data_IF_291960262482
#
_entry.id   IF_291960262482
#
_cell.length_a   1.000
_cell.length_b   1.000
_cell.length_c   1.000
_cell.angle_alpha   90.00
_cell.angle_beta   90.00
_cell.angle_gamma   90.00
#
_symmetry.space_group_name_H-M   'P 1'
#
loop_
_entity.id
_entity.type
_entity.pdbx_description
1 polymer ?
#
# COMPACT_ATOMS: atom_id res chain seq x y z
N UNK A 1 49.36 -9.86 64.95
CA UNK A 1 49.11 -8.53 64.24
C UNK A 1 48.60 -8.28 63.05
N UNK A 2 49.67 -8.88 62.10
CA UNK A 2 49.22 -8.70 60.84
C UNK A 2 48.37 -9.25 60.11
N UNK A 3 47.88 -10.42 60.81
CA UNK A 3 46.77 -11.45 60.14
C UNK A 3 45.35 -10.76 60.62
N UNK A 4 45.48 -10.11 62.04
CA UNK A 4 44.69 -9.48 62.23
C UNK A 4 44.29 -8.16 61.92
N UNK A 5 45.17 -7.69 61.38
CA UNK A 5 44.91 -5.94 60.45
C UNK A 5 44.17 -6.87 58.90
N UNK A 6 44.90 -7.63 58.52
CA UNK A 6 44.23 -7.76 57.13
C UNK A 6 42.59 -8.61 57.31
N UNK A 7 42.40 -9.78 58.67
CA UNK A 7 40.62 -9.69 58.78
C UNK A 7 39.97 -8.57 59.03
N UNK A 8 40.03 -7.60 59.48
CA UNK A 8 39.78 -6.62 59.69
C UNK A 8 39.60 -5.72 58.46
N UNK A 9 40.57 -5.49 57.76
CA UNK A 9 40.47 -4.70 56.55
C UNK A 9 39.55 -5.50 55.64
N UNK A 10 39.83 -7.19 55.25
CA UNK A 10 38.90 -7.22 54.10
C UNK A 10 37.45 -7.50 55.26
N UNK A 11 37.11 -7.72 56.10
CA UNK A 11 35.65 -7.44 56.92
C UNK A 11 35.26 -6.01 57.04
N UNK A 12 35.92 -4.82 56.53
CA UNK A 12 35.53 -3.36 56.47
C UNK A 12 35.19 -3.55 54.86
N UNK A 13 35.82 -4.08 53.72
CA UNK A 13 35.87 -4.25 52.36
C UNK A 13 34.47 -4.71 52.39
N UNK A 14 34.52 -6.21 52.94
CA UNK A 14 33.50 -6.70 52.80
C UNK A 14 32.05 -6.36 53.08
N UNK A 15 31.75 -5.69 54.00
CA UNK A 15 30.47 -4.29 54.78
C UNK A 15 30.53 -3.74 53.38
N UNK A 16 31.61 -2.63 52.89
CA UNK A 16 31.20 -1.55 52.15
C UNK A 16 30.79 -2.37 51.03
N UNK A 17 31.40 -3.04 50.26
CA UNK A 17 30.74 -4.05 49.17
C UNK A 17 29.55 -4.34 49.18
N UNK A 18 28.90 -5.05 50.23
CA UNK A 18 27.22 -5.26 50.56
C UNK A 18 26.01 -3.84 50.54
N UNK A 19 26.78 -3.19 51.34
CA UNK A 19 26.01 -2.12 51.03
C UNK A 19 25.73 -1.69 49.60
N UNK A 20 26.75 -1.22 49.43
CA UNK A 20 26.87 -0.94 47.76
C UNK A 20 25.72 -1.93 46.92
N UNK A 21 25.91 -3.25 47.01
CA UNK A 21 25.02 -3.96 46.56
C UNK A 21 23.63 -4.05 46.67
N UNK A 22 23.34 -3.61 47.79
CA UNK A 22 22.29 -3.55 48.67
C UNK A 22 21.45 -2.17 47.86
N UNK A 23 22.71 -1.10 48.02
CA UNK A 23 22.22 0.54 47.22
C UNK A 23 21.42 0.25 45.64
N UNK A 24 22.75 -0.84 44.70
CA UNK A 24 22.09 -0.66 43.42
C UNK A 24 21.04 -2.08 43.15
N UNK A 25 20.75 -2.58 44.01
CA UNK A 25 19.87 -3.61 43.93
C UNK A 25 18.62 -2.57 44.29
N UNK A 26 18.25 -1.93 45.31
CA UNK A 26 17.13 -0.60 45.30
C UNK A 26 16.95 0.01 44.05
N UNK A 27 18.16 0.49 43.85
CA UNK A 27 18.18 1.49 42.53
C UNK A 27 17.32 0.84 41.50
N UNK A 28 18.03 -0.36 41.36
CA UNK A 28 17.48 -1.04 40.28
C UNK A 28 15.99 -1.68 40.30
N UNK A 29 15.35 -2.02 41.43
CA UNK A 29 13.85 -2.12 41.62
C UNK A 29 13.19 -0.89 41.62
N UNK A 30 13.81 -0.34 41.83
CA UNK A 30 13.18 1.60 42.12
C UNK A 30 12.85 1.85 40.43
N UNK A 31 14.06 1.38 39.42
CA UNK A 31 14.10 2.04 38.47
C UNK A 31 13.00 1.35 37.44
N UNK A 32 13.20 -0.49 37.93
CA UNK A 32 12.03 -1.40 37.11
C UNK A 32 10.72 -1.26 37.20
N UNK A 33 10.28 -0.87 38.56
CA UNK A 33 9.00 -0.31 38.51
C UNK A 33 8.60 0.74 38.30
N UNK A 34 8.96 2.11 38.15
CA UNK A 34 8.62 3.57 37.19
C UNK A 34 9.19 2.48 36.04
N UNK A 35 9.73 2.12 35.34
CA UNK A 35 9.50 1.76 34.12
C UNK A 35 8.13 0.73 33.98
N UNK A 36 7.68 0.25 34.76
CA UNK A 36 6.36 -0.63 34.30
C UNK A 36 4.94 0.26 34.71
N UNK A 37 4.88 1.22 35.22
CA UNK A 37 3.92 2.27 35.64
C UNK A 37 3.94 2.89 34.21
N UNK A 38 5.24 3.33 33.51
CA UNK A 38 5.59 3.99 32.07
C UNK A 38 4.65 3.41 31.15
N UNK A 39 4.93 2.11 31.26
CA UNK A 39 4.84 1.24 30.13
C UNK A 39 3.04 0.91 30.23
N UNK A 40 2.70 0.66 31.87
CA UNK A 40 1.43 0.44 31.86
C UNK A 40 0.43 2.11 31.78
N UNK A 41 0.60 2.96 32.01
CA UNK A 41 0.29 4.03 31.28
C UNK A 41 0.12 4.32 29.96
N UNK A 42 1.22 3.83 29.00
CA UNK A 42 1.20 4.13 27.20
C UNK A 42 0.21 3.09 26.69
N UNK A 43 0.13 1.70 28.00
CA UNK A 43 -0.85 0.74 27.29
C UNK A 43 -2.18 1.03 27.48
N UNK A 44 -2.46 1.80 28.40
CA UNK A 44 -3.77 2.45 28.93
C UNK A 44 -4.26 3.62 27.78
N UNK A 45 -3.57 4.37 27.52
CA UNK A 45 -3.69 5.40 26.68
C UNK A 45 -4.20 4.94 25.06
N UNK A 46 -3.61 3.88 24.61
CA UNK A 46 -3.26 3.05 23.44
C UNK A 46 -4.56 2.76 23.22
N UNK A 47 -5.08 1.78 24.52
CA UNK A 47 -6.24 0.98 24.92
C UNK A 47 -7.35 1.83 24.35
N UNK A 48 -7.35 3.54 24.99
CA UNK A 48 -8.00 4.09 25.28
C UNK A 48 -8.53 4.83 23.53
N UNK A 49 -7.23 5.20 23.35
CA UNK A 49 -7.04 5.26 21.83
C UNK A 49 -8.14 4.49 20.56
N UNK A 50 -7.67 3.33 21.04
CA UNK A 50 -8.47 2.09 20.37
C UNK A 50 -9.78 1.92 20.24
N UNK A 51 -10.63 2.12 21.30
CA UNK A 51 -11.84 1.76 22.20
C UNK A 51 -12.32 3.12 20.98
N UNK A 52 -12.21 4.51 21.17
CA UNK A 52 -12.58 5.68 20.36
C UNK A 52 -12.68 5.73 19.03
N UNK A 53 -11.48 4.62 18.45
CA UNK A 53 -11.10 4.30 16.93
C UNK A 53 -12.59 3.61 16.74
N UNK A 54 -12.54 2.27 17.31
CA UNK A 54 -13.85 1.18 17.47
C UNK A 54 -15.54 2.11 17.50
N UNK A 55 -15.59 2.67 18.35
CA UNK A 55 -16.38 3.45 18.64
C UNK A 55 -16.89 4.36 17.34
N UNK A 56 -16.34 5.10 16.81
CA UNK A 56 -16.20 5.43 15.57
C UNK A 56 -16.65 4.83 14.42
N UNK A 57 -16.36 3.42 14.02
CA UNK A 57 -16.05 2.95 13.08
C UNK A 57 -17.36 2.05 13.22
N UNK A 58 -18.28 1.98 14.48
CA UNK A 58 -18.88 1.30 14.67
C UNK A 58 -20.43 2.71 14.57
N UNK A 59 -19.91 3.39 14.77
CA UNK A 59 -20.93 4.89 14.29
C UNK A 59 -21.37 4.94 12.73
N UNK A 60 -20.10 4.91 12.04
CA UNK A 60 -20.07 5.23 10.92
C UNK A 60 -20.92 3.92 10.10
N UNK A 61 -20.78 2.53 10.69
CA UNK A 61 -21.49 1.50 10.05
C UNK A 61 -23.07 1.80 10.25
N UNK A 62 -23.01 2.39 11.20
CA UNK A 62 -24.95 2.12 11.65
C UNK A 62 -25.31 3.27 11.03
N UNK A 63 -24.58 4.61 10.50
CA UNK A 63 -24.93 5.25 9.61
C UNK A 63 -25.16 4.81 8.74
N UNK A 64 -24.31 4.13 7.74
CA UNK A 64 -24.08 3.57 6.34
C UNK A 64 -25.31 2.51 6.39
N UNK A 65 -25.53 1.32 7.08
CA UNK A 65 -26.53 0.90 7.19
C UNK A 65 -28.04 1.39 7.21
N UNK A 66 -28.15 3.17 7.96
CA UNK A 66 -29.38 3.48 7.49
C UNK A 66 -29.60 4.17 6.49
N UNK A 67 -28.38 4.72 5.70
CA UNK A 67 -28.77 5.12 4.55
C UNK A 67 -28.96 3.96 3.25
N UNK A 68 -27.97 2.82 3.52
CA UNK A 68 -28.51 1.79 2.75
C UNK A 68 -29.83 1.43 2.72
N UNK A 69 -30.69 1.46 3.82
CA UNK A 69 -32.14 0.82 4.01
C UNK A 69 -32.94 2.26 3.87
N UNK A 70 -32.61 3.45 4.03
CA UNK A 70 -33.59 4.56 3.28
C UNK A 70 -33.39 4.44 1.53
N UNK A 71 -32.34 4.16 1.43
CA UNK A 71 -32.07 3.94 0.02
C UNK A 71 -32.96 2.24 -0.99
N UNK A 72 -33.37 1.38 0.22
CA UNK A 72 -33.65 0.15 -0.40
C UNK A 72 -35.08 0.95 0.13
N UNK A 73 -35.71 1.38 0.97
CA UNK A 73 -37.16 1.76 1.17
C UNK A 73 -37.77 2.84 0.28
N UNK A 74 -37.04 3.54 -0.18
CA UNK A 74 -37.69 4.87 -1.33
C UNK A 74 -37.96 4.40 -2.72
N UNK A 75 -38.20 2.88 -2.74
CA UNK A 75 -38.70 2.53 -3.71
C UNK A 75 -40.05 2.65 -4.33
N UNK A 76 -40.57 3.75 -3.39
CA UNK A 76 -42.32 3.87 -3.59
C UNK A 76 -42.01 5.61 -3.39
N UNK A 77 -42.03 6.17 -4.07
CA UNK A 77 -42.38 7.83 -3.62
C UNK A 77 -41.65 8.26 -4.39
N UNK A 78 -41.59 8.90 -5.37
CA UNK A 78 -41.21 10.61 -6.23
C UNK A 78 -40.65 11.28 -5.14
N UNK A 79 -39.51 11.44 -6.11
CA UNK A 79 -38.46 12.25 -6.03
C UNK A 79 -36.54 11.81 -5.89
N UNK A 80 -36.54 10.41 -6.33
CA UNK A 80 -35.24 10.25 -6.39
C UNK A 80 -34.42 10.81 -7.66
N UNK A 81 -33.39 11.70 -7.27
CA UNK A 81 -31.73 11.84 -7.95
C UNK A 81 -31.77 10.28 -8.89
N UNK A 82 -31.80 9.98 -9.63
CA UNK A 82 -30.81 8.80 -9.99
C UNK A 82 -29.84 8.82 -9.79
N UNK A 83 -28.77 8.06 -8.99
CA UNK A 83 -27.71 7.62 -8.67
C UNK A 83 -27.77 6.82 -10.25
N UNK A 84 -27.47 6.93 -11.10
CA UNK A 84 -27.42 5.93 -12.21
C UNK A 84 -25.92 5.21 -11.99
N UNK A 85 -26.01 3.86 -11.56
CA UNK A 85 -25.05 2.82 -11.22
C UNK A 85 -24.71 2.88 -13.15
N UNK A 86 -23.51 3.68 -13.37
CA UNK A 86 -22.69 3.93 -14.28
C UNK A 86 -22.01 2.40 -14.40
N UNK A 87 -22.71 2.04 -15.31
CA UNK A 87 -21.88 0.66 -16.17
C UNK A 87 -20.77 1.19 -16.65
N UNK A 88 -19.60 1.05 -15.83
CA UNK A 88 -18.35 1.55 -16.06
C UNK A 88 -18.20 0.43 -18.04
N UNK A 89 -17.73 1.01 -19.32
CA UNK A 89 -18.06 0.06 -20.29
C UNK A 89 -16.78 -0.18 -20.23
N UNK A 90 -16.38 -1.79 -20.65
CA UNK A 90 -15.05 -2.67 -21.05
C UNK A 90 -14.49 -1.44 -21.74
N UNK A 91 -13.12 -1.27 -21.69
CA UNK A 91 -12.48 -0.36 -23.20
C UNK A 91 -12.29 -1.45 -24.18
N UNK A 92 -12.45 -0.79 -25.31
CA UNK A 92 -11.72 -1.66 -26.89
C UNK A 92 -10.76 -1.73 -26.65
N UNK A 93 -11.04 -3.63 -27.51
CA UNK A 93 -9.40 -4.15 -27.51
C UNK A 93 -8.51 -3.63 -28.61
N UNK A 94 -7.45 -3.27 -28.23
CA UNK A 94 -6.42 -3.05 -29.61
C UNK A 94 -5.78 -4.39 -30.43
N UNK A 95 -5.97 -4.16 -31.40
CA UNK A 95 -5.22 -5.92 -32.16
C UNK A 95 -3.87 -5.51 -32.56
N UNK A 96 -3.10 -4.27 -32.71
CA UNK A 96 -1.73 -4.09 -32.81
C UNK A 96 -1.99 -3.53 -34.75
N UNK A 97 -2.70 -3.77 -34.91
CA UNK A 97 -2.46 -2.13 -36.60
C UNK A 97 -2.09 -1.37 -36.08
N UNK A 98 -1.04 -1.17 -37.04
CA UNK A 98 0.12 0.33 -37.72
C UNK A 98 -0.74 1.57 -37.97
N UNK A 99 -2.13 1.89 -37.15
CA UNK A 99 -2.77 3.08 -36.87
C UNK A 99 -2.86 3.67 -35.90
N UNK A 100 -1.65 4.94 -36.02
CA UNK A 100 -1.95 6.02 -34.79
C UNK A 100 -3.65 6.13 -34.38
N UNK A 101 -4.45 6.55 -34.57
CA UNK A 101 -5.50 6.44 -33.74
C UNK A 101 -6.34 5.45 -32.99
N UNK A 102 -6.13 4.34 -33.85
CA UNK A 102 -6.26 3.31 -32.89
C UNK A 102 -5.69 3.39 -31.25
N UNK A 103 -4.34 3.39 -31.96
CA UNK A 103 -3.55 3.17 -30.65
C UNK A 103 -3.58 4.46 -29.72
N UNK A 104 -3.86 5.56 -29.86
CA UNK A 104 -4.49 6.98 -29.59
C UNK A 104 -5.44 6.94 -28.36
N UNK A 105 -6.84 6.13 -29.52
CA UNK A 105 -7.72 5.44 -28.43
C UNK A 105 -7.98 4.59 -27.95
N UNK A 106 -7.03 3.73 -28.06
CA UNK A 106 -6.60 2.47 -26.65
C UNK A 106 -6.63 3.21 -25.64
N UNK A 107 -4.92 3.94 -25.57
CA UNK A 107 -4.63 4.43 -24.72
C UNK A 107 -5.28 5.41 -23.86
N UNK A 108 -6.12 6.27 -24.48
CA UNK A 108 -7.03 7.25 -24.01
C UNK A 108 -8.22 6.77 -23.14
N UNK A 109 -8.95 5.47 -24.10
CA UNK A 109 -10.08 4.78 -23.34
C UNK A 109 -9.27 4.39 -21.98
N UNK A 110 -8.23 3.41 -22.01
CA UNK A 110 -7.53 2.73 -20.69
C UNK A 110 -7.62 3.53 -19.47
N UNK A 111 -7.12 5.39 -20.01
CA UNK A 111 -7.34 6.06 -19.18
C UNK A 111 -7.97 6.33 -18.14
N UNK A 112 -9.04 6.68 -19.19
CA UNK A 112 -10.33 6.80 -18.50
C UNK A 112 -11.19 5.38 -17.65
N UNK A 113 -10.84 4.91 -18.22
CA UNK A 113 -11.40 3.51 -17.29
C UNK A 113 -10.56 3.01 -16.14
N UNK A 114 -9.50 3.30 -16.00
CA UNK A 114 -8.56 3.41 -14.96
C UNK A 114 -9.20 4.32 -13.78
N UNK A 115 -9.09 5.79 -14.47
CA UNK A 115 -9.89 6.91 -13.33
C UNK A 115 -11.72 5.74 -13.16
N UNK A 116 -12.29 5.20 -13.74
CA UNK A 116 -13.66 4.88 -13.56
C UNK A 116 -13.83 3.74 -12.39
N UNK A 117 -12.66 3.12 -12.43
CA UNK A 117 -12.61 1.69 -11.76
C UNK A 117 -11.73 2.25 -10.79
N UNK A 118 -11.46 3.22 -10.34
CA UNK A 118 -10.33 3.85 -9.09
C UNK A 118 -8.36 2.60 -9.21
N UNK A 119 -8.67 2.23 -10.42
CA UNK A 119 -7.23 1.82 -10.71
C UNK A 119 -6.09 2.68 -10.29
N UNK A 120 -5.28 1.99 -9.05
CA UNK A 120 -4.32 2.90 -8.49
C UNK A 120 -2.93 2.56 -8.98
N UNK A 121 -3.13 1.13 -9.16
CA UNK A 121 -1.50 0.47 -8.93
C UNK A 121 -1.14 0.38 -10.21
N UNK A 122 0.69 0.26 -10.53
CA UNK A 122 1.44 0.14 -11.68
C UNK A 122 0.73 -0.83 -12.05
N UNK A 123 0.95 -1.71 -11.35
CA UNK A 123 0.70 -3.41 -11.83
C UNK A 123 -0.24 -3.55 -12.41
N UNK A 124 -1.34 -3.40 -11.87
CA UNK A 124 -2.29 -3.64 -11.86
C UNK A 124 -3.15 -2.95 -13.51
N UNK A 125 -2.50 -1.50 -13.76
CA UNK A 125 -2.95 -0.93 -15.33
C UNK A 125 -1.98 -1.61 -16.30
N UNK A 126 -0.97 -2.16 -15.81
CA UNK A 126 0.12 -2.72 -16.82
C UNK A 126 -0.57 -3.88 -17.21
N UNK A 127 -1.21 -5.11 -16.49
CA UNK A 127 -1.96 -6.50 -16.57
C UNK A 127 -3.71 -5.80 -17.06
N UNK A 128 -4.33 -4.79 -16.70
CA UNK A 128 -5.55 -4.83 -17.15
C UNK A 128 -5.32 -4.25 -18.64
N UNK A 129 -4.25 -2.91 -19.10
CA UNK A 129 -3.82 -2.59 -20.58
C UNK A 129 -3.60 -3.84 -22.03
N UNK A 130 -2.89 -4.81 -21.17
CA UNK A 130 -2.26 -6.16 -21.83
C UNK A 130 -3.31 -7.26 -21.71
N UNK A 131 -4.56 -6.91 -21.20
CA UNK A 131 -5.73 -8.12 -20.98
C UNK A 131 -5.95 -7.22 -22.32
N UNK A 132 -6.23 -6.21 -22.52
CA UNK A 132 -7.06 -5.36 -23.25
C UNK A 132 -6.40 -5.64 -24.41
N UNK A 133 -5.12 -5.85 -24.79
CA UNK A 133 -4.51 -6.57 -26.18
C UNK A 133 -5.23 -7.62 -26.97
N UNK A 134 -4.94 -7.68 -28.42
CA UNK A 134 -5.17 -8.54 -29.30
C UNK A 134 -4.99 -8.76 -29.87
N UNK A 135 -4.41 -10.49 -31.06
CA UNK A 135 -3.74 -10.21 -32.19
C UNK A 135 -2.54 -9.96 -32.44
N UNK A 136 -1.90 -9.35 -32.73
CA UNK A 136 -0.85 -8.53 -33.24
C UNK A 136 0.29 -8.07 -32.01
N UNK A 137 -1.12 -7.11 -31.36
CA UNK A 137 -0.41 -6.98 -30.10
C UNK A 137 -0.35 -7.95 -29.11
N UNK A 138 -1.32 -8.68 -29.00
CA UNK A 138 -1.28 -9.68 -27.95
C UNK A 138 0.16 -10.90 -28.19
N UNK A 139 0.41 -10.68 -29.37
CA UNK A 139 1.65 -11.72 -29.80
C UNK A 139 3.02 -11.15 -29.48
N UNK A 140 3.08 -9.71 -29.26
CA UNK A 140 4.40 -8.41 -29.05
C UNK A 140 4.19 -8.44 -27.82
N UNK A 141 2.81 -8.65 -26.89
CA UNK A 141 3.23 -8.67 -25.45
C UNK A 141 3.97 -9.91 -24.83
N UNK A 142 3.67 -11.12 -25.17
CA UNK A 142 3.84 -12.05 -25.47
C UNK A 142 5.55 -12.49 -25.27
N UNK A 143 5.94 -11.85 -26.39
CA UNK A 143 7.67 -11.78 -26.50
C UNK A 143 7.99 -11.15 -25.37
N UNK A 144 7.41 -9.62 -24.85
CA UNK A 144 7.96 -8.86 -23.88
C UNK A 144 8.02 -9.80 -22.72
N UNK A 145 6.90 -10.11 -22.17
CA UNK A 145 6.56 -10.93 -21.24
C UNK A 145 7.77 -12.21 -20.73
N UNK A 146 8.23 -12.86 -21.33
CA UNK A 146 9.31 -13.51 -21.78
C UNK A 146 10.65 -12.65 -21.12
N UNK A 147 10.72 -11.52 -21.96
CA UNK A 147 12.11 -10.85 -21.75
C UNK A 147 12.02 -10.17 -20.18
N UNK A 148 10.83 -9.27 -19.62
CA UNK A 148 10.62 -9.53 -18.63
C UNK A 148 10.94 -10.53 -17.81
N UNK A 149 10.10 -11.72 -17.38
CA UNK A 149 10.41 -12.53 -16.62
C UNK A 149 12.54 -13.21 -16.42
N UNK A 150 13.32 -12.97 -18.04
CA UNK A 150 14.45 -12.81 -17.98
C UNK A 150 15.10 -11.90 -17.48
N UNK A 151 14.82 -10.78 -17.36
CA UNK A 151 15.15 -9.54 -16.79
C UNK A 151 15.71 -8.72 -17.86
N UNK A 152 15.50 -9.43 -19.35
CA UNK A 152 16.18 -8.55 -20.65
C UNK A 152 15.28 -7.29 -20.50
N UNK A 153 14.06 -6.73 -20.33
CA UNK A 153 13.74 -5.63 -20.08
C UNK A 153 12.88 -5.67 -19.39
N UNK A 154 12.28 -4.21 -18.82
CA UNK A 154 11.08 -3.74 -17.43
C UNK A 154 10.14 -2.68 -18.16
N UNK A 155 8.84 -3.17 -18.17
CA UNK A 155 7.80 -2.28 -18.83
C UNK A 155 6.91 -3.13 -17.04
N UNK A 156 7.17 -2.35 -16.24
CA UNK A 156 6.62 -1.95 -15.03
C UNK A 156 5.22 -0.97 -14.47
N UNK A 157 5.59 0.09 -15.21
CA UNK A 157 4.09 1.21 -15.21
C UNK A 157 3.69 1.19 -16.91
N UNK A 158 2.95 2.25 -16.10
CA UNK A 158 1.72 2.30 -17.51
C UNK A 158 2.56 3.23 -18.58
N UNK A 159 3.42 4.48 -18.14
CA UNK A 159 4.14 4.88 -18.87
C UNK A 159 5.50 4.37 -19.92
N UNK A 160 5.72 3.49 -19.02
CA UNK A 160 6.77 2.48 -19.69
C UNK A 160 5.88 1.37 -20.99
N UNK A 161 4.63 1.00 -20.40
CA UNK A 161 3.90 0.13 -21.27
C UNK A 161 3.42 1.22 -22.78
N UNK A 162 3.24 2.15 -22.05
CA UNK A 162 2.60 2.94 -23.27
C UNK A 162 3.61 3.97 -24.36
N UNK A 163 5.04 3.88 -24.01
CA UNK A 163 6.39 4.40 -24.86
C UNK A 163 6.82 3.13 -25.68
N UNK A 164 6.93 1.64 -25.05
CA UNK A 164 7.07 0.50 -26.06
C UNK A 164 6.11 -0.39 -26.53
N UNK A 165 4.59 0.17 -26.61
CA UNK A 165 3.31 0.24 -27.67
C UNK A 165 3.63 1.11 -28.88
N UNK A 166 4.09 2.01 -28.45
CA UNK A 166 4.44 3.47 -29.08
C UNK A 166 5.43 2.89 -30.06
N UNK A 167 6.37 2.58 -29.82
CA UNK A 167 7.51 2.35 -30.56
C UNK A 167 7.11 0.99 -31.49
N UNK A 168 6.33 -0.05 -31.05
CA UNK A 168 5.91 -1.23 -31.72
C UNK A 168 5.09 -0.63 -33.12
N UNK A 169 3.98 -0.46 -33.07
CA UNK A 169 2.90 -0.01 -33.55
C UNK A 169 2.80 1.41 -34.33
N UNK A 170 3.83 2.18 -33.69
CA UNK A 170 3.63 3.68 -34.47
C UNK A 170 5.15 3.86 -34.95
N UNK A 171 5.52 3.76 -36.01
CA UNK A 171 6.89 4.31 -35.88
C UNK A 171 6.56 5.64 -36.28
N UNK A 172 7.82 6.09 -35.55
CA UNK A 172 7.55 7.96 -35.65
C UNK A 172 8.67 8.13 -36.37
N UNK A 173 9.36 7.25 -37.62
CA UNK A 173 10.67 7.25 -38.13
C UNK A 173 10.34 7.05 -39.61
N UNK A 174 8.81 7.27 -40.18
CA UNK A 174 9.25 7.49 -41.64
C UNK A 174 9.13 8.63 -42.32
N UNK A 175 10.06 9.53 -42.05
CA UNK A 175 10.61 11.02 -42.60
C UNK A 175 12.38 10.99 -43.21
N UNK A 176 13.24 9.80 -42.92
CA UNK A 176 14.23 10.17 -43.06
C UNK A 176 15.14 9.43 -44.17
N UNK A 177 14.06 8.64 -45.13
CA UNK A 177 14.73 8.62 -46.63
C UNK A 177 14.38 8.77 -47.92
N UNK A 178 13.82 9.38 -47.91
CA UNK A 178 13.46 10.18 -49.38
C UNK A 178 14.37 12.00 -49.39
N UNK A 179 15.36 11.66 -50.07
CA UNK A 179 16.57 12.34 -50.55
C UNK A 179 17.28 12.30 -51.92
#
# INVERSE_FOLDING_TARGET
MLEELVTTSVGIIRRALLLHIEECVNELDSSQKTLLETINGMLEDFRATLDVVRNEIADVNTRLNLITRVMTNQGSGEGAIPVSKIKILKPRTFCGARDAKALKNFIFNLEQYFKATNTVTKEAKVTLATMHMSEDAKLWWRSRYIDIHEGCCTIDSWDALKKEVRLQFFLENVEILAR
#
